data_IF_390052039450
#
_entry.id   IF_390052039450
#
_cell.length_a   1.000
_cell.length_b   1.000
_cell.length_c   1.000
_cell.angle_alpha   90.00
_cell.angle_beta   90.00
_cell.angle_gamma   90.00
#
_symmetry.space_group_name_H-M   'P 1'
#
loop_
_entity.id
_entity.type
_entity.pdbx_description
1 polymer ?
#
# COMPACT_ATOMS: atom_id res chain seq x y z
N UNK A 1 -2.68 -16.86 -16.63
CA UNK A 1 -2.51 -17.59 -17.77
C UNK A 1 -1.36 -18.51 -18.09
N UNK A 2 -1.71 -20.03 -18.02
CA UNK A 2 -0.84 -20.97 -17.67
C UNK A 2 -0.54 -21.44 -16.27
N UNK A 3 -0.55 -20.70 -15.45
CA UNK A 3 -0.11 -20.91 -13.80
C UNK A 3 0.93 -20.21 -13.79
N UNK A 4 1.10 -18.53 -14.41
CA UNK A 4 2.09 -17.87 -14.91
C UNK A 4 1.35 -16.11 -14.21
N UNK A 5 2.35 -15.40 -13.34
CA UNK A 5 1.98 -13.90 -13.08
C UNK A 5 2.43 -13.47 -14.07
N UNK A 6 1.22 -12.93 -14.77
CA UNK A 6 1.24 -12.29 -16.06
C UNK A 6 1.23 -10.73 -15.02
N UNK A 7 0.99 -10.13 -14.34
CA UNK A 7 1.42 -8.58 -13.45
C UNK A 7 0.32 -8.94 -12.22
N UNK A 8 1.90 -8.37 -11.00
CA UNK A 8 1.45 -8.28 -9.78
C UNK A 8 0.54 -7.48 -9.42
N UNK A 9 0.03 -6.14 -10.20
CA UNK A 9 -0.87 -5.02 -10.12
C UNK A 9 -1.53 -5.52 -11.10
N UNK A 10 -2.38 -6.28 -12.15
CA UNK A 10 -3.16 -6.34 -13.37
C UNK A 10 -3.26 -5.45 -14.01
N UNK A 11 -1.66 -4.53 -14.42
CA UNK A 11 -1.74 -3.61 -15.46
C UNK A 11 -2.28 -2.06 -14.85
N UNK A 12 -1.93 -2.17 -13.27
CA UNK A 12 -2.15 -0.75 -12.93
C UNK A 12 -3.82 -0.89 -12.71
N UNK A 13 -4.31 -1.69 -11.46
CA UNK A 13 -5.72 -1.81 -11.87
C UNK A 13 -5.80 -0.61 -9.97
N UNK A 14 -7.24 -0.43 -10.55
CA UNK A 14 -7.59 1.83 -9.82
C UNK A 14 -7.59 0.97 -8.19
N UNK A 15 -8.04 2.29 -7.66
CA UNK A 15 -7.89 2.01 -5.92
C UNK A 15 -9.68 1.91 -6.11
N UNK A 16 -10.52 2.04 -6.59
CA UNK A 16 -12.12 2.01 -7.03
C UNK A 16 -12.04 0.85 -7.40
N UNK A 17 -11.91 -0.13 -8.74
CA UNK A 17 -12.18 -1.26 -8.35
C UNK A 17 -11.42 -2.29 -7.68
N UNK A 18 -10.14 -1.96 -7.36
CA UNK A 18 -9.62 -2.82 -6.23
C UNK A 18 -10.58 -2.75 -4.78
N UNK A 19 -11.22 -1.55 -4.35
CA UNK A 19 -12.03 -1.64 -3.52
C UNK A 19 -13.54 -2.38 -3.62
N UNK A 20 -13.95 -2.45 -4.62
CA UNK A 20 -14.59 -3.67 -4.94
C UNK A 20 -14.60 -4.86 -4.89
N UNK A 21 -13.75 -5.29 -5.73
CA UNK A 21 -12.95 -6.54 -5.25
C UNK A 21 -12.65 -7.04 -3.54
N UNK A 22 -12.24 -6.74 -3.54
CA UNK A 22 -11.49 -6.44 -1.87
C UNK A 22 -13.27 -6.76 -1.23
N UNK A 23 -14.24 -5.73 -1.72
CA UNK A 23 -15.28 -5.98 -1.00
C UNK A 23 -15.98 -7.38 -1.11
N UNK A 24 -16.05 -8.25 -2.18
CA UNK A 24 -16.15 -9.17 -2.66
C UNK A 24 -15.68 -10.30 -1.92
N UNK A 25 -14.40 -10.37 -1.96
CA UNK A 25 -13.38 -10.84 -1.19
C UNK A 25 -13.85 -11.18 0.31
N UNK A 26 -14.24 -10.04 1.00
CA UNK A 26 -14.48 -9.82 2.60
C UNK A 26 -15.85 -10.40 2.73
N UNK A 27 -16.45 -10.32 1.54
CA UNK A 27 -18.09 -10.92 2.09
C UNK A 27 -18.45 -12.47 1.78
N UNK A 28 -17.30 -12.94 1.09
CA UNK A 28 -16.95 -14.33 0.44
C UNK A 28 -16.15 -15.18 1.40
N UNK A 29 -15.21 -14.49 1.84
CA UNK A 29 -14.03 -14.87 2.96
C UNK A 29 -14.02 -14.53 4.37
N UNK A 30 -14.17 -13.69 4.35
CA UNK A 30 -14.36 -12.65 5.35
C UNK A 30 -14.69 -13.26 6.80
N UNK A 31 -14.37 -13.08 7.76
CA UNK A 31 -15.06 -13.95 9.24
C UNK A 31 -14.27 -13.26 10.64
N UNK A 32 -14.65 -13.60 11.68
CA UNK A 32 -14.35 -13.12 12.97
C UNK A 32 -13.18 -13.13 13.28
N UNK A 33 -11.85 -14.12 11.99
CA UNK A 33 -10.74 -14.49 12.74
C UNK A 33 -9.89 -13.76 11.06
N UNK A 34 -10.72 -13.67 9.98
CA UNK A 34 -9.78 -13.16 8.81
C UNK A 34 -10.77 -11.69 7.94
N UNK A 35 -10.16 -11.00 8.12
CA UNK A 35 -10.79 -9.76 7.47
C UNK A 35 -9.78 -9.33 6.50
N UNK A 36 -10.59 -8.85 5.51
CA UNK A 36 -9.93 -7.89 4.15
C UNK A 36 -10.21 -6.62 4.40
N UNK A 37 -9.69 -5.66 4.05
CA UNK A 37 -9.18 -3.93 3.80
C UNK A 37 -8.73 -3.69 2.35
N UNK A 38 -9.55 -3.15 1.45
CA UNK A 38 -9.06 -1.92 0.88
C UNK A 38 -8.15 -1.42 0.89
N UNK A 39 -6.98 -1.10 0.57
CA UNK A 39 -6.07 -0.09 0.57
C UNK A 39 -6.26 0.60 -1.44
N UNK A 40 -5.01 1.09 -1.13
CA UNK A 40 -4.84 2.08 -2.43
C UNK A 40 -4.31 0.84 -3.95
N UNK A 41 -4.75 1.00 -5.16
CA UNK A 41 -4.57 0.01 -6.13
C UNK A 41 -4.61 -1.11 -6.55
N UNK A 42 -3.69 -1.77 -6.00
CA UNK A 42 -3.83 -3.36 -6.09
C UNK A 42 -3.03 -3.50 -4.37
N UNK A 43 -2.83 -2.76 -3.34
CA UNK A 43 -2.27 -3.31 -2.37
C UNK A 43 -3.37 -3.09 -1.20
N UNK A 44 -3.60 -4.12 -0.86
CA UNK A 44 -4.76 -4.40 0.05
C UNK A 44 -4.05 -5.44 1.66
N UNK A 45 -4.86 -4.99 2.29
CA UNK A 45 -4.49 -5.64 3.93
C UNK A 45 -5.47 -6.78 4.52
N UNK A 46 -4.53 -7.83 4.72
CA UNK A 46 -5.54 -9.29 4.93
C UNK A 46 -5.26 -8.95 6.78
N UNK A 47 -6.29 -9.14 7.78
CA UNK A 47 -5.68 -9.70 8.98
C UNK A 47 -6.01 -10.77 9.54
N UNK A 48 -5.10 -11.49 9.83
CA UNK A 48 -5.37 -12.85 10.46
C UNK A 48 -5.68 -12.68 11.95
N UNK A 49 -6.53 -13.23 12.74
CA UNK A 49 -6.76 -13.14 14.04
C UNK A 49 -6.11 -15.12 14.69
N UNK A 50 -5.61 -14.98 15.57
CA UNK A 50 -5.04 -16.34 16.30
C UNK A 50 -4.44 -17.82 15.71
N UNK A 51 -3.51 -17.50 14.47
CA UNK A 51 -3.14 -18.06 13.37
C UNK A 51 -1.59 -17.36 13.30
N UNK A 52 -0.57 -17.32 14.60
CA UNK A 52 0.73 -16.98 14.49
C UNK A 52 1.15 -17.97 13.86
N UNK A 53 1.30 -19.00 13.78
CA UNK A 53 1.77 -19.98 12.50
C UNK A 53 2.25 -19.13 11.36
N UNK A 54 1.21 -18.40 10.63
CA UNK A 54 1.24 -17.48 9.59
C UNK A 54 2.29 -16.50 9.22
N UNK A 55 2.90 -16.29 10.94
CA UNK A 55 3.96 -15.39 10.62
C UNK A 55 5.73 -16.33 10.57
N UNK A 56 5.55 -17.53 10.30
CA UNK A 56 6.34 -18.47 10.43
C UNK A 56 6.42 -18.67 8.62
N UNK A 57 5.24 -18.32 7.70
CA UNK A 57 5.45 -18.53 6.30
C UNK A 57 6.17 -18.30 5.59
N UNK A 58 7.44 -18.69 4.78
CA UNK A 58 7.85 -18.30 3.81
C UNK A 58 7.06 -17.89 2.78
N UNK A 59 6.94 -16.51 1.84
CA UNK A 59 6.13 -16.30 1.08
C UNK A 59 7.34 -15.29 0.33
N UNK A 60 6.90 -15.17 -0.94
CA UNK A 60 7.63 -14.68 -2.26
C UNK A 60 6.70 -12.86 -2.77
N UNK A 61 7.69 -11.83 -2.98
CA UNK A 61 6.79 -11.10 -3.01
C UNK A 61 6.56 -11.16 -4.56
N UNK A 62 5.33 -10.42 -4.70
CA UNK A 62 4.59 -10.72 -6.20
C UNK A 62 5.63 -10.01 -7.55
N UNK A 63 6.41 -8.89 -7.00
CA UNK A 63 6.48 -8.56 -7.80
C UNK A 63 8.40 -8.48 -8.46
N UNK A 64 8.91 -10.24 -7.84
CA UNK A 64 9.83 -10.49 -8.27
C UNK A 64 9.84 -11.67 -8.65
N UNK A 65 8.39 -12.07 -9.31
CA UNK A 65 7.68 -13.28 -9.80
C UNK A 65 7.37 -13.55 -11.50
N UNK A 66 7.05 -11.64 -11.83
CA UNK A 66 6.45 -11.17 -13.12
C UNK A 66 7.32 -12.71 -14.46
N UNK A 67 5.98 -13.21 -14.97
CA UNK A 67 6.22 -13.95 -16.18
C UNK A 67 6.80 -15.12 -15.31
N UNK A 68 6.63 -15.65 -13.94
CA UNK A 68 7.29 -17.23 -13.66
C UNK A 68 5.87 -18.08 -13.39
N UNK A 69 6.35 -19.22 -13.26
CA UNK A 69 5.48 -19.72 -12.77
C UNK A 69 4.68 -19.64 -10.92
N UNK A 70 3.94 -19.65 -10.79
CA UNK A 70 3.61 -19.44 -8.99
C UNK A 70 3.88 -20.44 -8.91
N UNK A 71 3.29 -21.27 -8.90
CA UNK A 71 3.80 -22.92 -8.28
C UNK A 71 4.86 -23.36 -7.57
N UNK A 72 5.94 -22.82 -8.42
CA UNK A 72 6.95 -22.48 -7.29
C UNK A 72 7.81 -21.17 -6.35
N UNK A 73 6.66 -20.36 -6.41
CA UNK A 73 6.26 -19.71 -5.33
C UNK A 73 4.90 -19.69 -4.51
N UNK A 74 4.66 -20.39 -4.41
CA UNK A 74 3.14 -20.82 -3.29
C UNK A 74 4.22 -20.56 -1.56
N UNK A 75 3.08 -20.13 -0.84
CA UNK A 75 3.38 -20.11 0.85
C UNK A 75 4.77 -21.52 1.39
N UNK A 76 5.48 -21.35 1.85
CA UNK A 76 6.12 -22.69 2.60
C UNK A 76 5.98 -22.62 4.02
N UNK A 77 6.04 -23.65 4.61
CA UNK A 77 6.58 -23.87 6.10
C UNK A 77 5.45 -23.52 6.94
N UNK A 78 4.81 -23.33 8.64
CA UNK A 78 4.56 -23.22 9.01
C UNK A 78 3.12 -22.41 8.35
N UNK A 79 1.79 -22.43 8.71
CA UNK A 79 0.34 -21.29 8.40
C UNK A 79 0.02 -21.20 6.84
N UNK A 80 1.11 -21.95 5.90
CA UNK A 80 0.66 -22.09 4.28
C UNK A 80 -0.38 -22.73 3.91
N UNK A 81 -1.05 -23.48 4.59
CA UNK A 81 -2.40 -24.29 4.66
C UNK A 81 -3.21 -23.12 4.15
N UNK A 82 -3.33 -22.32 5.44
CA UNK A 82 -4.42 -21.18 5.10
C UNK A 82 -4.10 -20.21 4.16
N UNK A 83 -3.32 -19.67 3.86
CA UNK A 83 -2.88 -18.79 3.27
C UNK A 83 -2.99 -19.45 1.82
N UNK A 84 -2.67 -20.53 1.68
CA UNK A 84 -3.15 -21.19 0.23
C UNK A 84 -4.43 -21.60 0.03
N UNK A 85 -5.16 -21.58 1.10
CA UNK A 85 -6.57 -22.41 0.59
C UNK A 85 -7.27 -20.63 0.72
N UNK A 86 -6.86 -19.17 1.33
CA UNK A 86 -7.56 -18.19 0.99
C UNK A 86 -6.89 -17.93 -0.90
N UNK A 87 -5.71 -17.88 -1.17
CA UNK A 87 -5.06 -17.50 -2.49
C UNK A 87 -6.21 -18.00 -3.68
N UNK A 88 -6.39 -19.47 -3.05
CA UNK A 88 -6.87 -20.32 -4.39
C UNK A 88 -8.82 -20.07 -4.05
N UNK A 89 -9.01 -19.68 -2.98
CA UNK A 89 -10.86 -19.25 -2.56
C UNK A 89 -10.93 -17.94 -3.71
N UNK A 90 -9.87 -17.07 -3.20
CA UNK A 90 -10.23 -16.03 -4.28
C UNK A 90 -10.26 -15.67 -5.61
N UNK A 91 -9.93 -16.92 -6.32
CA UNK A 91 -9.83 -16.76 -7.34
C UNK A 91 -11.45 -17.19 -7.84
N UNK A 92 -12.07 -17.97 -7.13
CA UNK A 92 -13.39 -18.48 -7.53
C UNK A 92 -14.26 -17.00 -7.43
N UNK A 93 -14.08 -16.80 -6.29
CA UNK A 93 -14.65 -14.79 -5.81
C UNK A 93 -14.43 -13.93 -7.27
N UNK A 94 -13.23 -13.83 -7.49
CA UNK A 94 -12.64 -12.47 -8.69
C UNK A 94 -13.22 -13.01 -10.36
N UNK A 95 -13.19 -14.29 -10.51
CA UNK A 95 -13.79 -15.07 -11.71
C UNK A 95 -14.31 -14.43 -12.83
N UNK A 96 -15.44 -14.12 -11.99
CA UNK A 96 -16.42 -13.44 -13.34
C UNK A 96 -17.16 -12.19 -12.14
N UNK A 97 -16.43 -11.72 -11.26
CA UNK A 97 -16.78 -10.26 -10.53
C UNK A 97 -16.92 -9.55 -11.83
N UNK A 98 -17.80 -8.18 -11.32
CA UNK A 98 -18.23 -7.44 -12.98
C UNK A 98 -17.22 -6.50 -12.90
N UNK A 99 -16.23 -5.95 -12.14
CA UNK A 99 -15.00 -5.40 -12.56
C UNK A 99 -14.15 -6.55 -13.55
N UNK A 100 -13.62 -7.41 -13.33
CA UNK A 100 -13.05 -8.37 -14.24
C UNK A 100 -13.69 -8.36 -15.39
N UNK A 101 -14.73 -8.49 -16.06
CA UNK A 101 -15.84 -8.53 -17.11
C UNK A 101 -15.59 -7.09 -17.57
N UNK A 102 -15.83 -6.28 -16.86
CA UNK A 102 -15.12 -5.01 -17.55
C UNK A 102 -14.25 -4.51 -17.94
N UNK A 103 -13.15 -5.29 -16.91
CA UNK A 103 -11.50 -4.97 -17.63
C UNK A 103 -11.26 -5.68 -18.57
N UNK A 104 -11.86 -6.66 -18.85
CA UNK A 104 -11.84 -7.90 -19.93
C UNK A 104 -12.65 -7.40 -21.23
N UNK A 105 -13.38 -6.44 -21.06
CA UNK A 105 -14.09 -5.51 -22.19
C UNK A 105 -13.59 -4.67 -22.96
N UNK A 106 -12.80 -4.31 -22.13
CA UNK A 106 -11.79 -2.72 -22.32
C UNK A 106 -10.53 -3.35 -22.54
N UNK A 107 -9.67 -4.75 -22.69
CA UNK A 107 -8.54 -5.20 -23.40
C UNK A 107 -7.79 -4.91 -21.92
N UNK A 108 -8.23 -4.51 -20.84
CA UNK A 108 -7.47 -4.64 -19.15
C UNK A 108 -7.53 -5.75 -18.71
N UNK A 109 -6.08 -5.93 -18.14
CA UNK A 109 -5.77 -7.55 -16.96
C UNK A 109 -6.93 -7.81 -16.26
N UNK A 110 -7.18 -9.16 -16.18
CA UNK A 110 -8.03 -8.97 -14.96
C UNK A 110 -7.59 -9.17 -13.90
N UNK A 111 -8.12 -9.02 -12.13
CA UNK A 111 -7.42 -9.33 -11.38
C UNK A 111 -7.98 -11.08 -11.01
N UNK A 112 -7.15 -11.58 -11.12
CA UNK A 112 -7.37 -13.08 -10.87
C UNK A 112 -7.39 -14.25 -9.40
N UNK A 113 -6.63 -13.53 -8.73
CA UNK A 113 -5.90 -13.81 -7.33
C UNK A 113 -5.35 -13.14 -6.66
N UNK A 114 -5.98 -12.97 -5.15
CA UNK A 114 -4.65 -12.64 -4.23
C UNK A 114 -3.30 -13.24 -3.88
N UNK A 115 -2.60 -11.95 -3.92
CA UNK A 115 -1.13 -13.11 -3.38
C UNK A 115 -0.93 -12.84 -2.24
N UNK A 116 -0.96 -13.78 -1.06
CA UNK A 116 -0.36 -13.55 0.07
C UNK A 116 1.19 -13.45 0.38
N UNK A 117 1.94 -12.35 0.63
CA UNK A 117 3.16 -12.09 -0.02
C UNK A 117 4.07 -11.86 1.45
N UNK A 118 3.39 -11.43 2.38
CA UNK A 118 3.85 -10.46 3.44
C UNK A 118 3.63 -11.75 4.65
N UNK A 119 4.31 -12.34 4.76
CA UNK A 119 4.19 -13.38 6.31
C UNK A 119 4.17 -11.59 7.58
N UNK A 120 3.21 -11.02 7.53
CA UNK A 120 3.31 -10.07 8.52
C UNK A 120 3.32 -10.09 9.23
N UNK A 121 4.73 -9.45 9.82
CA UNK A 121 5.01 -9.62 11.82
C UNK A 121 3.85 -9.02 12.52
N UNK A 122 4.08 -9.39 13.77
CA UNK A 122 3.27 -8.71 14.52
C UNK A 122 3.42 -7.27 14.61
N UNK A 123 2.38 -6.62 14.87
CA UNK A 123 2.51 -5.11 14.95
C UNK A 123 3.15 -4.99 16.22
N UNK A 124 4.06 -4.07 15.86
CA UNK A 124 5.57 -3.83 17.13
C UNK A 124 4.60 -3.08 18.24
N UNK A 125 5.24 -3.05 19.41
CA UNK A 125 4.78 -2.05 20.40
C UNK A 125 5.57 -1.05 20.07
N UNK A 126 4.52 -0.18 19.67
CA UNK A 126 5.21 1.51 19.09
C UNK A 126 4.56 2.46 20.32
N UNK A 127 5.46 2.68 20.93
CA UNK A 127 5.23 3.76 21.76
C UNK A 127 4.47 5.13 21.69
N UNK A 128 3.29 5.70 22.00
CA UNK A 128 3.21 7.18 21.33
C UNK A 128 4.27 8.14 21.57
N UNK A 129 4.68 8.90 20.37
CA UNK A 129 5.63 9.43 19.79
C UNK A 129 5.91 10.46 20.75
N UNK A 130 5.12 10.94 21.65
CA UNK A 130 4.68 12.09 22.64
C UNK A 130 5.65 11.83 23.85
N UNK A 131 4.94 10.24 24.03
CA UNK A 131 5.40 9.83 25.59
C UNK A 131 6.94 9.57 25.25
N UNK A 132 7.42 9.19 24.14
CA UNK A 132 8.87 8.78 23.92
C UNK A 132 9.98 10.07 24.13
N UNK A 133 9.26 10.80 23.46
CA UNK A 133 10.32 12.00 22.74
C UNK A 133 9.54 13.62 23.64
N UNK A 134 8.44 13.49 24.56
CA UNK A 134 7.92 14.38 25.12
C UNK A 134 7.59 15.69 23.74
N UNK A 135 7.07 15.81 22.53
CA UNK A 135 7.22 16.51 21.84
C UNK A 135 5.83 15.92 20.89
N UNK A 136 4.52 17.07 20.42
CA UNK A 136 3.34 16.62 19.81
C UNK A 136 4.01 16.72 18.41
N UNK A 137 3.71 16.18 17.62
CA UNK A 137 4.66 15.72 16.33
C UNK A 137 2.92 15.80 15.19
N UNK A 138 3.36 16.45 14.20
CA UNK A 138 2.44 16.14 12.77
C UNK A 138 3.31 15.45 11.27
N UNK A 139 2.64 14.87 10.30
CA UNK A 139 2.98 14.75 9.47
C UNK A 139 2.09 14.81 8.10
N UNK A 140 3.02 15.30 7.44
CA UNK A 140 2.50 14.99 6.08
C UNK A 140 3.17 14.17 4.72
N UNK A 141 2.36 13.85 4.15
CA UNK A 141 3.06 12.29 3.43
C UNK A 141 1.39 12.04 2.39
N UNK A 142 1.74 11.89 1.26
CA UNK A 142 0.79 10.97 0.24
C UNK A 142 0.85 9.38 0.48
N UNK A 143 1.95 8.95 1.11
CA UNK A 143 2.37 7.36 1.24
C UNK A 143 1.42 6.87 2.63
N UNK A 144 0.50 5.82 1.86
CA UNK A 144 -0.08 5.23 2.91
C UNK A 144 0.56 4.37 3.97
N UNK A 145 1.69 3.62 3.91
CA UNK A 145 2.58 3.34 5.09
C UNK A 145 3.29 4.36 5.87
N UNK A 146 3.11 5.48 5.51
CA UNK A 146 3.43 6.32 6.54
C UNK A 146 2.82 6.99 7.09
N UNK A 147 1.62 7.27 6.67
CA UNK A 147 0.80 8.01 7.32
C UNK A 147 0.19 6.47 8.17
N UNK A 148 0.38 5.38 7.92
CA UNK A 148 -0.23 3.90 9.20
C UNK A 148 0.90 4.72 10.19
N UNK A 149 2.47 4.46 9.80
CA UNK A 149 3.49 4.63 10.99
C UNK A 149 3.15 6.03 11.64
N UNK A 150 2.85 7.11 11.30
CA UNK A 150 2.51 8.18 12.02
C UNK A 150 1.29 7.56 12.73
N UNK A 151 0.31 7.56 12.91
CA UNK A 151 -1.13 6.81 13.48
C UNK A 151 -0.71 6.42 14.22
N UNK A 152 0.02 4.63 14.06
CA UNK A 152 0.68 4.01 15.24
C UNK A 152 1.62 4.71 16.12
N UNK A 153 2.18 5.74 15.54
CA UNK A 153 2.98 5.95 16.68
C UNK A 153 2.47 7.31 17.73
N UNK A 154 1.36 7.73 17.37
CA UNK A 154 0.51 8.60 17.79
C UNK A 154 0.88 10.06 17.18
N UNK A 155 1.50 10.43 15.85
CA UNK A 155 2.23 11.27 15.31
C UNK A 155 0.35 12.03 14.18
N UNK A 156 0.27 13.40 14.51
CA UNK A 156 -1.58 13.61 13.82
C UNK A 156 -0.56 13.71 12.17
N UNK A 157 -1.70 12.88 11.33
CA UNK A 157 -1.88 13.67 9.91
C UNK A 157 -2.46 14.09 9.25
N UNK A 158 -1.78 15.13 8.81
CA UNK A 158 -1.98 16.14 8.08
C UNK A 158 -2.91 15.96 7.02
N UNK A 159 -3.87 16.32 6.96
CA UNK A 159 -4.69 16.34 4.77
C UNK A 159 -4.55 17.66 4.49
N UNK A 160 -3.53 17.63 3.56
CA UNK A 160 -3.56 18.85 2.82
C UNK A 160 -3.99 18.52 1.68
N UNK A 161 -4.87 19.52 1.09
CA UNK A 161 -5.14 19.00 -0.19
C UNK A 161 -4.33 19.33 -1.77
N UNK A 162 -4.33 18.31 -2.78
CA UNK A 162 -3.47 18.44 -3.66
C UNK A 162 -1.67 17.47 -3.27
N UNK A 163 -1.90 17.03 -2.41
CA UNK A 163 -0.62 15.92 -2.05
C UNK A 163 -0.90 14.88 -2.57
N UNK A 164 0.19 14.71 -3.53
CA UNK A 164 0.12 13.42 -4.00
C UNK A 164 1.85 12.95 -4.31
N UNK A 165 1.87 11.29 -4.30
CA UNK A 165 2.92 10.60 -4.50
C UNK A 165 3.59 11.31 -6.00
N UNK A 166 2.91 11.56 -6.68
CA UNK A 166 4.00 11.92 -8.06
C UNK A 166 4.08 13.16 -8.76
N UNK A 167 4.75 13.46 -10.09
CA UNK A 167 5.49 15.01 -9.66
C UNK A 167 3.97 15.85 -9.68
N UNK A 168 2.52 15.47 -9.98
CA UNK A 168 1.67 16.53 -9.77
C UNK A 168 1.07 16.96 -8.42
N UNK A 169 2.17 16.75 -7.89
CA UNK A 169 2.12 16.75 -5.76
C UNK A 169 2.19 18.57 -5.97
N UNK A 170 1.04 19.24 -5.16
CA UNK A 170 1.30 20.24 -4.52
C UNK A 170 2.28 20.83 -3.84
N UNK A 171 3.41 20.85 -3.84
CA UNK A 171 4.47 21.10 -2.93
C UNK A 171 4.34 22.19 -1.93
N UNK A 172 4.24 23.48 -2.98
CA UNK A 172 3.87 24.76 -2.05
C UNK A 172 2.76 24.36 -0.91
N UNK A 173 1.84 23.87 -1.19
CA UNK A 173 0.46 23.56 -0.13
C UNK A 173 1.08 22.59 0.83
N UNK A 174 1.97 21.55 0.24
CA UNK A 174 2.46 20.44 1.37
C UNK A 174 3.60 21.02 2.84
N UNK A 175 4.63 22.58 1.96
CA UNK A 175 5.17 22.86 2.88
C UNK A 175 4.65 23.67 3.79
N UNK A 176 3.33 24.97 3.15
CA UNK A 176 2.50 25.75 3.73
C UNK A 176 1.83 25.69 4.88
N UNK A 177 1.26 24.36 4.36
CA UNK A 177 0.87 23.61 5.73
C UNK A 177 1.26 22.67 6.23
N UNK A 178 2.49 22.30 6.48
CA UNK A 178 3.34 22.01 7.33
C UNK A 178 3.87 23.04 8.31
N UNK A 179 4.17 24.13 7.93
CA UNK A 179 4.73 25.38 8.43
C UNK A 179 3.47 25.87 9.24
N UNK A 180 2.11 25.92 9.20
CA UNK A 180 0.88 26.37 9.57
C UNK A 180 0.81 25.34 10.42
N UNK A 181 0.83 23.82 10.75
CA UNK A 181 1.04 22.89 11.89
C UNK A 181 1.77 23.01 12.87
N UNK A 182 2.91 23.81 12.64
CA UNK A 182 3.92 23.84 13.78
C UNK A 182 3.66 25.53 14.56
N UNK A 183 2.29 25.78 14.71
CA UNK A 183 1.68 26.91 15.30
C UNK A 183 1.09 26.20 16.60
N UNK A 184 1.10 24.64 16.28
CA UNK A 184 0.49 23.91 17.66
C UNK A 184 1.16 22.65 17.26
N UNK A 185 2.33 22.36 16.66
CA UNK A 185 2.91 21.13 16.65
C UNK A 185 4.24 21.60 18.01
N UNK A 186 5.17 20.89 17.93
CA UNK A 186 6.42 21.26 18.39
C UNK A 186 7.28 20.75 17.15
N UNK A 187 6.91 19.52 16.53
CA UNK A 187 7.94 18.64 15.32
C UNK A 187 6.97 18.45 14.17
N UNK A 188 7.38 18.99 12.62
CA UNK A 188 6.56 18.85 11.56
C UNK A 188 7.59 17.56 10.07
N UNK A 189 6.66 16.55 10.39
CA UNK A 189 7.50 15.86 9.15
C UNK A 189 7.48 16.08 7.54
N UNK A 190 7.78 16.61 7.10
CA UNK A 190 7.75 16.81 5.82
C UNK A 190 7.94 15.59 4.62
N UNK A 191 7.28 14.39 3.99
CA UNK A 191 7.67 13.70 3.03
C UNK A 191 7.23 13.64 1.53
N UNK A 192 7.88 13.86 0.73
CA UNK A 192 7.96 13.75 -0.37
C UNK A 192 7.94 12.48 -1.24
N UNK A 193 7.46 11.74 -2.00
CA UNK A 193 7.45 10.58 -2.26
C UNK A 193 7.95 10.54 -3.58
N UNK A 194 7.31 11.60 -4.28
CA UNK A 194 7.96 12.10 -6.28
C UNK A 194 9.40 11.64 -6.46
N UNK A 195 10.51 12.16 -5.30
CA UNK A 195 11.66 11.60 -5.99
C UNK A 195 11.83 10.02 -6.20
N UNK A 196 11.19 9.44 -5.43
CA UNK A 196 11.42 7.89 -5.25
C UNK A 196 10.70 7.08 -6.40
N UNK A 197 9.12 7.49 -6.40
CA UNK A 197 8.17 7.40 -7.62
C UNK A 197 8.97 7.57 -9.26
N UNK A 198 9.60 8.61 -9.23
CA UNK A 198 10.60 8.54 -10.58
C UNK A 198 12.03 7.72 -10.57
N UNK A 199 12.17 7.36 -9.62
CA UNK A 199 13.59 6.57 -10.00
C UNK A 199 12.60 5.13 -10.06
N UNK A 200 11.35 4.60 -9.40
CA UNK A 200 11.41 3.45 -9.65
C UNK A 200 10.79 3.09 -11.29
N UNK A 201 10.34 4.72 -11.95
CA UNK A 201 9.92 4.27 -13.40
C UNK A 201 10.93 4.96 -14.38
N UNK A 202 12.30 4.49 -13.40
CA UNK A 202 13.73 4.78 -14.34
C UNK A 202 13.60 6.15 -14.76
N UNK A 203 13.04 7.47 -14.66
CA UNK A 203 12.71 8.04 -15.32
C UNK A 203 13.76 9.32 -15.05
N UNK A 204 15.41 9.98 -15.27
CA UNK A 204 15.96 10.98 -15.33
C UNK A 204 15.33 11.78 -14.90
N UNK A 205 14.55 12.32 -15.56
CA UNK A 205 14.32 14.07 -15.73
C UNK A 205 13.36 13.98 -14.72
N UNK A 206 12.47 13.38 -14.65
CA UNK A 206 11.52 13.47 -13.64
C UNK A 206 12.01 13.39 -12.34
N UNK A 207 12.81 12.60 -11.74
CA UNK A 207 13.79 12.61 -10.74
C UNK A 207 14.64 13.88 -10.09
N UNK A 208 15.11 14.31 -11.35
CA UNK A 208 15.71 15.94 -11.61
C UNK A 208 14.78 17.11 -10.63
N UNK A 209 13.56 16.59 -11.45
CA UNK A 209 12.47 17.87 -11.13
C UNK A 209 11.94 17.89 -10.16
N UNK A 210 11.49 16.81 -9.90
CA UNK A 210 11.28 16.49 -8.04
C UNK A 210 11.92 17.17 -7.41
N UNK A 211 13.16 16.71 -7.34
CA UNK A 211 14.12 17.37 -6.54
C UNK A 211 14.12 19.08 -6.69
N UNK A 212 13.96 19.30 -7.76
CA UNK A 212 14.14 20.59 -7.57
C UNK A 212 12.95 21.48 -7.37
N UNK A 213 11.66 20.87 -7.63
CA UNK A 213 10.31 21.26 -6.91
C UNK A 213 10.82 20.98 -5.36
N UNK A 214 11.33 19.66 -4.79
CA UNK A 214 11.40 20.29 -3.12
C UNK A 214 12.49 21.01 -3.25
N UNK A 215 13.12 21.48 -2.97
CA UNK A 215 14.04 22.39 -3.16
C UNK A 215 13.23 23.90 -3.25
N UNK A 216 12.63 24.28 -4.06
CA UNK A 216 12.28 25.44 -4.64
C UNK A 216 10.99 25.64 -3.55
N UNK A 217 9.95 24.84 -3.79
CA UNK A 217 8.47 24.63 -3.06
C UNK A 217 8.62 24.74 -1.57
N UNK A 218 9.45 23.94 -0.97
CA UNK A 218 9.35 23.15 -0.15
C UNK A 218 10.53 23.86 0.67
N UNK A 219 12.06 23.32 0.56
CA UNK A 219 13.09 23.47 1.62
C UNK A 219 13.35 25.47 1.36
N UNK A 220 13.29 25.73 0.22
CA UNK A 220 13.04 27.61 0.31
C UNK A 220 11.88 28.24 0.93
N UNK A 221 11.06 27.97 1.95
CA UNK A 221 9.95 28.13 2.63
C UNK A 221 10.27 27.90 3.65
N UNK A 222 10.96 27.15 4.39
CA UNK A 222 11.79 26.80 5.73
C UNK A 222 12.99 28.05 6.33
#
# INVERSE_FOLDING_TARGET
EDGKMLSYCSGGVSSDEGRALIAAVEESLGSSTIRFYPGVGYRHICRITGREDTLSATCTPPHDIPDKPIAEFMPQGPGRDLLEELMQRSQDVLREHPVNIERKSRGYMPVTMLWLFWGSGRIPDLPPFKERYGVNAAMTSAVDLLRGLAKMAGIDVLDIPGVTDGLDNNYAAQGAGALEALQNHDLVFIHVESPDEAGHAGSIDDKIAAIQQVDREVVSRL
#
